data_IF_574478506060
#
_entry.id   IF_574478506060
#
_cell.length_a   1.000
_cell.length_b   1.000
_cell.length_c   1.000
_cell.angle_alpha   90.00
_cell.angle_beta   90.00
_cell.angle_gamma   90.00
#
_symmetry.space_group_name_H-M   'P 1'
#
loop_
_entity.id
_entity.type
_entity.pdbx_description
1 polymer ?
#
# COMPACT_ATOMS: atom_id res chain seq x y z
N UNK A 1 15.40 -20.78 -18.90
CA UNK A 1 13.80 -21.22 -17.87
C UNK A 1 14.69 -20.58 -16.66
N UNK A 2 14.21 -19.18 -16.12
CA UNK A 2 14.37 -18.26 -15.15
C UNK A 2 14.05 -19.63 -13.83
N UNK A 3 15.00 -20.32 -13.11
CA UNK A 3 14.57 -20.67 -11.76
C UNK A 3 13.94 -19.90 -11.01
N UNK A 4 12.30 -20.25 -11.24
CA UNK A 4 11.39 -18.96 -10.11
C UNK A 4 11.68 -19.27 -8.64
N UNK A 5 11.72 -18.13 -8.16
CA UNK A 5 12.02 -18.51 -6.46
C UNK A 5 10.65 -18.66 -5.76
N UNK A 6 10.93 -19.50 -4.50
CA UNK A 6 9.41 -19.52 -4.49
C UNK A 6 9.61 -18.91 -3.04
N UNK A 7 8.09 -18.39 -2.62
CA UNK A 7 8.45 -18.13 -0.93
C UNK A 7 7.64 -17.97 0.06
N UNK A 8 7.95 -18.37 1.10
CA UNK A 8 6.87 -18.75 2.60
C UNK A 8 6.27 -17.53 3.11
N UNK A 9 7.07 -16.35 2.90
CA UNK A 9 6.12 -15.80 3.56
C UNK A 9 5.83 -14.02 2.52
N UNK A 10 4.19 -13.76 2.48
CA UNK A 10 3.68 -12.46 1.50
C UNK A 10 3.94 -11.40 2.56
N UNK A 11 4.42 -10.18 2.02
CA UNK A 11 4.24 -8.98 2.33
C UNK A 11 3.32 -8.09 1.50
N UNK A 12 2.48 -7.80 1.68
CA UNK A 12 1.16 -6.95 1.01
C UNK A 12 1.13 -5.44 1.59
N UNK A 13 0.95 -4.64 0.01
CA UNK A 13 0.73 -3.03 0.44
C UNK A 13 -0.83 -3.41 0.53
N UNK A 14 -1.57 -2.06 0.81
CA UNK A 14 -2.79 -2.29 0.59
C UNK A 14 -3.94 -0.92 -0.20
N UNK A 15 -2.94 -0.21 -0.32
CA UNK A 15 -3.90 1.08 -1.12
C UNK A 15 -3.30 0.71 -2.86
N UNK A 16 -4.14 0.27 -3.69
CA UNK A 16 -3.19 -0.08 -5.36
C UNK A 16 -2.72 -1.34 -5.00
N UNK A 17 -3.05 -2.30 -4.12
CA UNK A 17 -2.30 -3.51 -4.27
C UNK A 17 -3.55 -4.59 -3.77
N UNK A 18 -3.66 -4.42 -2.52
CA UNK A 18 -5.26 -4.95 -1.99
C UNK A 18 -6.27 -4.88 -2.35
N UNK A 19 -6.76 -2.92 -2.03
CA UNK A 19 -7.70 -2.56 -2.43
C UNK A 19 -7.56 -1.23 -3.51
N UNK A 20 -8.94 -1.22 -4.16
CA UNK A 20 -8.85 0.06 -5.27
C UNK A 20 -9.14 1.12 -3.94
N UNK A 21 -8.77 2.12 -3.08
CA UNK A 21 -9.19 3.12 -2.65
C UNK A 21 -8.98 4.44 -3.38
N UNK A 22 -8.70 4.40 -4.49
CA UNK A 22 -8.77 5.67 -5.46
C UNK A 22 -10.40 6.56 -4.78
N UNK A 23 -11.62 6.08 -4.96
CA UNK A 23 -12.45 7.11 -4.59
C UNK A 23 -12.56 7.30 -3.36
N UNK A 24 -12.18 6.63 -2.13
CA UNK A 24 -12.16 7.24 -0.89
C UNK A 24 -10.93 8.11 -0.80
N UNK A 25 -9.45 8.05 -1.18
CA UNK A 25 -8.98 8.75 -1.14
C UNK A 25 -8.99 10.07 -1.48
N UNK A 26 -9.05 10.37 -3.12
CA UNK A 26 -9.28 11.11 -4.16
C UNK A 26 -10.64 12.23 -3.51
N UNK A 27 -12.17 11.60 -3.20
CA UNK A 27 -13.16 12.07 -2.40
C UNK A 27 -12.19 13.13 -0.96
N UNK A 28 -11.46 12.17 -0.45
CA UNK A 28 -10.78 12.90 0.87
C UNK A 28 -10.22 14.32 0.73
N UNK A 29 -8.90 13.84 -0.54
CA UNK A 29 -8.26 15.14 -1.12
C UNK A 29 -9.19 16.68 -1.62
N UNK A 30 -10.34 16.04 -2.29
CA UNK A 30 -11.37 16.87 -2.57
C UNK A 30 -11.57 17.79 -1.58
N UNK A 31 -12.48 17.29 -0.44
CA UNK A 31 -13.06 17.53 0.52
C UNK A 31 -11.70 18.71 1.08
N UNK A 32 -10.78 18.34 1.32
CA UNK A 32 -9.69 19.03 1.72
C UNK A 32 -8.94 20.32 1.17
N UNK A 33 -9.20 20.15 0.02
CA UNK A 33 -8.96 21.04 -1.42
C UNK A 33 -9.42 21.88 -1.35
N UNK A 34 -11.44 22.21 -1.34
CA UNK A 34 -12.57 22.66 -0.94
C UNK A 34 -12.58 23.98 -0.05
N UNK A 35 -11.96 23.16 1.16
CA UNK A 35 -11.66 23.64 2.36
C UNK A 35 -10.57 25.27 2.46
N UNK A 36 -9.44 25.24 1.29
CA UNK A 36 -8.93 26.17 0.78
C UNK A 36 -9.42 26.66 -0.54
N UNK A 37 -10.57 26.94 -1.15
CA UNK A 37 -11.25 27.07 -2.28
C UNK A 37 -10.82 26.82 -3.10
N UNK A 38 -10.31 25.79 -3.02
CA UNK A 38 -9.63 24.95 -4.27
C UNK A 38 -11.04 23.99 -4.58
N UNK A 39 -11.20 24.02 -6.12
CA UNK A 39 -12.06 23.05 -6.74
C UNK A 39 -11.35 22.41 -7.98
N UNK A 40 -10.86 20.91 -7.50
CA UNK A 40 -10.67 20.29 -8.75
C UNK A 40 -11.62 19.30 -9.28
N UNK A 41 -11.89 19.27 -10.59
CA UNK A 41 -12.96 18.22 -11.02
C UNK A 41 -12.25 17.24 -11.81
N UNK A 42 -11.42 17.20 -12.22
CA UNK A 42 -10.35 16.00 -12.75
C UNK A 42 -9.64 14.92 -11.46
N UNK A 43 -10.21 14.06 -11.47
CA UNK A 43 -9.81 13.26 -10.29
C UNK A 43 -8.45 12.60 -10.62
N UNK A 44 -7.89 12.18 -11.82
CA UNK A 44 -6.94 11.97 -12.11
C UNK A 44 -5.50 12.49 -11.84
N UNK A 45 -5.85 13.80 -12.09
CA UNK A 45 -4.90 14.85 -10.83
C UNK A 45 -4.52 14.01 -9.75
N UNK A 46 -5.34 13.32 -8.98
CA UNK A 46 -5.60 13.31 -7.31
C UNK A 46 -5.12 11.67 -7.60
N UNK A 47 -4.26 11.10 -8.62
CA UNK A 47 -4.04 9.46 -8.29
C UNK A 47 -2.50 9.46 -7.41
N UNK A 48 -1.73 10.37 -8.28
CA UNK A 48 -0.73 10.66 -7.79
C UNK A 48 -0.66 10.77 -5.78
N UNK A 49 -1.77 10.70 -5.07
CA UNK A 49 -1.68 11.06 -3.55
C UNK A 49 -1.90 9.87 -2.95
N UNK A 50 -2.02 8.78 -3.78
CA UNK A 50 -2.36 7.42 -3.86
C UNK A 50 -1.29 6.52 -3.58
N UNK A 51 -0.73 6.09 -2.33
CA UNK A 51 0.46 5.68 -1.69
C UNK A 51 1.74 6.56 -1.21
N UNK A 52 2.39 7.52 -1.44
CA UNK A 52 2.97 8.77 -1.10
C UNK A 52 2.48 9.38 0.31
N UNK A 53 3.18 9.88 1.26
CA UNK A 53 2.62 10.72 2.50
C UNK A 53 1.84 11.87 1.69
N UNK A 54 0.96 12.09 2.54
CA UNK A 54 0.04 13.54 2.23
C UNK A 54 0.28 15.06 2.34
N UNK A 55 1.71 15.10 3.29
CA UNK A 55 2.31 16.29 3.30
C UNK A 55 3.00 16.65 1.83
N UNK A 56 3.78 15.60 1.57
CA UNK A 56 4.54 15.47 0.73
C UNK A 56 3.75 16.17 -0.32
N UNK A 57 2.42 15.15 -1.00
CA UNK A 57 1.86 15.36 -2.12
C UNK A 57 1.11 16.65 -2.15
N UNK A 58 0.19 16.97 -0.90
CA UNK A 58 0.04 18.71 -1.06
C UNK A 58 1.14 19.89 -1.38
N UNK A 59 2.46 19.47 -0.73
CA UNK A 59 3.22 20.34 -1.25
C UNK A 59 3.43 20.77 -2.24
N UNK A 60 3.86 18.95 -2.83
CA UNK A 60 4.67 18.92 -4.37
C UNK A 60 3.55 19.50 -5.64
N UNK A 61 2.13 18.70 -5.28
CA UNK A 61 1.28 18.92 -6.36
C UNK A 61 0.30 20.86 -6.29
N UNK A 62 0.66 21.00 -5.20
CA UNK A 62 -0.67 22.66 -4.65
C UNK A 62 0.32 23.47 -3.89
N UNK A 63 1.67 23.35 -3.65
CA UNK A 63 2.32 24.58 -3.41
C UNK A 63 2.24 24.64 -1.84
N UNK A 64 1.67 23.61 -1.29
CA UNK A 64 1.41 24.38 0.06
C UNK A 64 2.43 24.50 1.16
N UNK A 65 2.53 25.36 2.08
CA UNK A 65 3.70 25.41 3.25
C UNK A 65 3.39 24.31 3.92
N UNK A 66 4.32 24.44 4.50
CA UNK A 66 4.31 23.20 6.21
C UNK A 66 3.14 23.05 6.95
N UNK A 67 2.98 24.35 7.16
CA UNK A 67 1.90 24.73 7.97
C UNK A 67 0.58 24.17 6.98
N UNK A 68 0.00 24.51 5.99
CA UNK A 68 -0.71 24.33 5.06
C UNK A 68 -1.45 22.77 4.79
N UNK A 69 -0.04 22.07 4.79
CA UNK A 69 0.24 20.97 4.45
C UNK A 69 -0.42 19.93 5.80
N UNK A 70 0.20 20.59 6.68
CA UNK A 70 -1.08 19.77 8.05
C UNK A 70 -2.01 19.49 8.26
N UNK A 71 -2.58 21.16 8.08
CA UNK A 71 -3.80 21.64 7.42
C UNK A 71 -4.64 20.95 6.96
N UNK A 72 -4.70 20.99 5.74
CA UNK A 72 -5.19 19.94 4.32
C UNK A 72 -4.94 18.05 5.21
N UNK A 73 -4.06 18.16 5.90
CA UNK A 73 -4.39 16.49 6.37
C UNK A 73 -5.27 16.78 7.33
N UNK A 74 -5.61 17.32 8.03
CA UNK A 74 -6.30 17.54 9.12
C UNK A 74 -7.86 16.95 8.45
N UNK A 75 -8.25 18.49 7.37
CA UNK A 75 -9.30 18.18 6.64
C UNK A 75 -9.44 17.19 5.45
N UNK A 76 -8.48 16.63 5.67
CA UNK A 76 -8.69 15.40 4.70
C UNK A 76 -8.61 14.09 5.58
N UNK A 77 -8.17 14.08 7.17
CA UNK A 77 -8.40 13.10 7.77
C UNK A 77 -9.83 13.07 8.15
N UNK A 78 -10.28 14.56 8.23
CA UNK A 78 -12.02 14.38 8.64
C UNK A 78 -13.08 14.24 7.88
N UNK A 79 -12.71 13.77 6.58
CA UNK A 79 -13.60 13.26 5.85
C UNK A 79 -13.24 11.75 5.74
N UNK A 80 -11.75 11.42 5.44
CA UNK A 80 -11.25 9.82 5.54
C UNK A 80 -11.72 9.14 6.41
N UNK A 81 -11.66 9.38 7.83
CA UNK A 81 -11.46 8.55 8.58
C UNK A 81 -13.58 8.33 9.26
N UNK A 82 -14.22 8.93 8.76
CA UNK A 82 -15.70 8.67 8.81
C UNK A 82 -15.77 7.88 7.51
N UNK A 83 -16.26 8.39 6.32
CA UNK A 83 -16.60 8.42 4.81
C UNK A 83 -15.39 7.27 3.62
N UNK A 84 -14.38 8.37 3.72
CA UNK A 84 -13.30 7.95 2.73
C UNK A 84 -12.89 6.51 2.57
N UNK A 85 -13.00 5.69 3.86
CA UNK A 85 -12.13 4.67 4.88
C UNK A 85 -12.75 3.66 3.79
N UNK A 86 -14.02 3.74 3.81
CA UNK A 86 -14.96 2.72 3.06
C UNK A 86 -15.58 2.91 1.86
N UNK A 87 -15.18 3.99 0.98
CA UNK A 87 -14.67 3.97 -0.71
C UNK A 87 -14.41 3.19 -1.36
N UNK A 88 -13.95 2.11 -1.18
CA UNK A 88 -13.08 1.38 -1.10
C UNK A 88 -13.09 0.13 -2.09
N UNK A 89 -12.34 -0.76 -2.69
CA UNK A 89 -13.21 -2.38 -3.16
C UNK A 89 -11.46 -3.29 -3.12
N UNK A 90 -11.87 -3.98 -2.71
CA UNK A 90 -11.24 -5.46 -2.80
C UNK A 90 -10.88 -5.86 -4.57
N UNK A 91 -10.20 -5.60 -4.76
CA UNK A 91 -9.48 -5.89 -6.43
C UNK A 91 -10.20 -7.75 -6.31
N UNK A 92 -10.67 -7.42 -7.93
CA UNK A 92 -11.03 -9.17 -8.27
C UNK A 92 -9.92 -9.93 -8.85
N UNK A 93 -10.58 -11.35 -7.54
CA UNK A 93 -9.39 -12.47 -7.96
C UNK A 93 -8.97 -12.63 -6.33
N UNK A 94 -8.76 -11.56 -5.94
CA UNK A 94 -7.47 -11.23 -4.65
C UNK A 94 -7.91 -12.25 -3.49
N UNK A 95 -9.53 -12.48 -3.05
CA UNK A 95 -9.66 -13.28 -2.14
C UNK A 95 -9.09 -14.40 -2.34
N UNK A 96 -9.85 -15.30 -3.73
CA UNK A 96 -9.34 -16.17 -4.00
C UNK A 96 -8.04 -16.54 -4.13
N UNK A 97 -6.75 -15.31 -4.21
CA UNK A 97 -5.52 -16.16 -4.46
C UNK A 97 -4.85 -15.62 -2.76
N UNK A 98 -5.22 -14.97 -1.76
CA UNK A 98 -5.37 -15.40 -0.60
C UNK A 98 -5.67 -16.29 0.19
N UNK A 99 -6.54 -17.09 -0.55
CA UNK A 99 -7.51 -18.30 -0.19
C UNK A 99 -6.23 -19.33 -0.03
N UNK A 100 -5.88 -19.29 -1.86
CA UNK A 100 -4.70 -20.47 -2.32
C UNK A 100 -3.21 -20.47 -1.34
N UNK A 101 -3.02 -19.10 -1.27
CA UNK A 101 -1.43 -19.01 -0.67
C UNK A 101 -1.41 -19.51 0.98
N UNK A 102 -2.64 -19.04 1.47
CA UNK A 102 -3.04 -19.77 3.08
C UNK A 102 -3.20 -21.24 2.89
N UNK A 103 -3.66 -22.10 1.74
CA UNK A 103 -4.20 -23.34 1.77
C UNK A 103 -2.54 -23.91 1.66
N UNK A 104 -1.81 -23.27 0.58
CA UNK A 104 -0.35 -23.32 0.67
C UNK A 104 0.39 -23.47 1.45
N UNK A 105 0.08 -22.78 2.70
CA UNK A 105 0.80 -22.56 3.68
C UNK A 105 1.94 -21.57 4.43
N UNK A 106 1.66 -20.59 3.11
CA UNK A 106 2.19 -19.80 3.20
C UNK A 106 1.56 -18.61 4.40
N UNK A 107 2.92 -17.91 4.65
CA UNK A 107 2.61 -16.82 5.63
C UNK A 107 2.10 -15.57 4.88
N UNK A 108 0.61 -14.71 5.56
CA UNK A 108 0.78 -13.25 4.58
C UNK A 108 0.73 -12.46 6.06
N UNK A 109 0.91 -11.22 5.21
CA UNK A 109 1.27 -9.75 6.39
C UNK A 109 1.18 -8.90 5.40
N UNK A 110 0.25 -7.86 6.07
CA UNK A 110 -0.23 -6.64 5.32
C UNK A 110 1.04 -5.45 5.92
N UNK A 111 2.11 -4.81 4.78
CA UNK A 111 3.22 -4.24 5.44
C UNK A 111 2.94 -2.59 4.93
N UNK A 112 1.90 -1.73 4.75
CA UNK A 112 1.41 -0.92 4.14
C UNK A 112 1.55 0.82 4.80
N UNK A 113 2.50 1.91 3.96
CA UNK A 113 2.44 3.52 4.35
C UNK A 113 0.77 3.72 4.91
N UNK A 114 -0.17 3.23 4.83
CA UNK A 114 -1.30 3.27 5.36
C UNK A 114 -1.36 3.66 6.93
N UNK A 115 -1.67 4.33 7.37
CA UNK A 115 -1.17 4.22 9.46
C UNK A 115 -2.02 3.44 9.56
N UNK A 116 -1.48 2.53 10.41
CA UNK A 116 -1.89 0.95 10.77
C UNK A 116 -3.29 0.84 11.68
N UNK A 117 -3.78 1.78 11.93
CA UNK A 117 -5.46 1.52 12.66
C UNK A 117 -6.35 1.94 11.45
N UNK A 118 -6.07 2.73 10.61
CA UNK A 118 -6.70 2.62 9.02
C UNK A 118 -6.79 1.37 8.33
N UNK A 119 -5.34 0.73 8.17
CA UNK A 119 -5.11 -0.25 7.43
C UNK A 119 -6.34 -1.78 8.19
N UNK A 120 -5.88 -1.50 9.78
CA UNK A 120 -7.11 -2.81 10.46
C UNK A 120 -8.33 -2.82 9.82
N UNK A 121 -8.89 -1.54 10.25
CA UNK A 121 -10.51 -0.94 9.67
C UNK A 121 -10.87 -1.39 8.37
N UNK A 122 -10.01 -1.44 7.76
CA UNK A 122 -10.28 -1.88 5.85
C UNK A 122 -10.07 -3.13 5.96
N UNK A 123 -9.15 -4.00 6.47
CA UNK A 123 -9.00 -5.37 6.58
C UNK A 123 -10.00 -6.36 7.45
N UNK A 124 -10.85 -5.39 8.18
CA UNK A 124 -12.05 -5.62 9.03
C UNK A 124 -13.05 -5.80 7.97
N UNK A 125 -13.14 -4.38 7.46
CA UNK A 125 -14.43 -4.22 6.96
C UNK A 125 -14.38 -4.94 6.00
N UNK A 126 -13.50 -5.86 5.12
CA UNK A 126 -14.00 -6.54 4.05
C UNK A 126 -13.46 -8.11 3.95
N UNK A 127 -13.52 -8.47 5.54
CA UNK A 127 -13.12 -9.64 6.02
C UNK A 127 -11.97 -10.04 5.34
N UNK A 128 -10.98 -9.66 5.38
CA UNK A 128 -9.37 -10.08 4.98
C UNK A 128 -8.74 -10.58 6.46
N UNK A 129 -9.00 -9.79 7.18
CA UNK A 129 -8.36 -10.29 8.96
C UNK A 129 -8.13 -11.42 8.49
N UNK A 130 -8.85 -12.19 8.11
CA UNK A 130 -8.63 -14.13 8.08
C UNK A 130 -7.43 -14.77 8.00
N UNK A 131 -7.15 -13.82 6.63
CA UNK A 131 -5.60 -14.53 5.95
C UNK A 131 -4.55 -13.89 6.24
N UNK A 132 -4.48 -12.68 7.54
CA UNK A 132 -3.33 -11.88 7.55
C UNK A 132 -2.84 -12.57 9.00
N UNK A 133 -1.75 -12.98 9.41
CA UNK A 133 -1.09 -13.52 10.36
C UNK A 133 -0.62 -12.07 11.18
N UNK A 134 -0.67 -11.11 10.53
CA UNK A 134 -0.11 -9.41 11.20
C UNK A 134 -0.55 -8.75 9.82
N UNK A 135 -0.56 -6.98 10.21
CA UNK A 135 -0.96 -6.20 10.35
C UNK A 135 0.17 -4.99 10.24
N UNK A 136 0.89 -4.35 9.71
CA UNK A 136 2.24 -3.33 10.26
C UNK A 136 1.52 -2.51 8.65
N UNK A 137 1.50 -1.23 9.84
CA UNK A 137 1.14 0.05 8.80
C UNK A 137 2.00 1.43 9.48
N UNK A 138 1.87 2.51 8.74
CA UNK A 138 2.75 3.51 9.67
C UNK A 138 2.39 4.39 10.87
N UNK A 139 2.85 5.31 11.59
CA UNK A 139 2.46 5.50 12.99
C UNK A 139 1.98 6.48 12.53
N UNK A 140 0.62 7.01 13.21
CA UNK A 140 0.12 7.55 13.26
C UNK A 140 0.57 9.29 13.43
N UNK A 141 1.68 8.99 14.40
CA UNK A 141 2.45 10.28 15.14
C UNK A 141 3.96 10.11 14.77
N UNK A 142 4.51 9.65 13.48
CA UNK A 142 5.49 9.07 12.61
C UNK A 142 6.71 8.51 13.35
N UNK A 143 6.69 7.77 14.42
CA UNK A 143 7.95 6.72 14.53
C UNK A 143 8.07 6.16 13.65
N UNK A 144 6.79 5.41 12.51
CA UNK A 144 7.48 4.85 11.61
C UNK A 144 7.42 5.44 10.51
N UNK A 145 7.51 6.17 9.70
CA UNK A 145 7.85 7.30 8.35
C UNK A 145 8.00 6.91 7.10
N UNK A 146 8.74 5.47 6.66
CA UNK A 146 8.97 4.72 5.41
C UNK A 146 8.60 3.62 5.28
N UNK A 147 8.46 3.26 4.30
CA UNK A 147 8.03 1.77 3.74
C UNK A 147 9.24 0.83 4.56
N UNK A 148 10.62 1.34 4.44
CA UNK A 148 11.32 0.65 4.79
C UNK A 148 11.28 0.10 6.69
N UNK A 149 10.84 1.20 6.99
CA UNK A 149 10.52 1.29 8.21
C UNK A 149 9.43 -0.08 8.78
N UNK A 150 8.03 0.31 8.42
CA UNK A 150 7.13 -0.57 7.85
C UNK A 150 7.40 -2.20 8.04
N UNK A 151 8.85 -2.60 6.92
CA UNK A 151 8.53 -3.55 6.14
C UNK A 151 9.78 -4.48 7.50
N UNK A 152 10.67 -3.38 7.87
CA UNK A 152 11.40 -3.52 9.15
C UNK A 152 10.92 -3.89 9.87
N UNK A 153 9.59 -3.58 10.88
CA UNK A 153 8.84 -4.13 12.14
C UNK A 153 8.11 -4.93 11.52
N UNK A 154 7.27 -5.50 10.37
CA UNK A 154 6.79 -6.44 10.31
C UNK A 154 7.72 -7.90 10.43
N UNK A 155 8.80 -7.59 9.69
CA UNK A 155 10.18 -8.61 10.13
C UNK A 155 10.62 -9.24 11.40
N UNK A 156 10.71 -8.04 11.69
CA UNK A 156 10.79 -7.74 13.42
C UNK A 156 9.40 -8.87 14.27
N UNK A 157 8.26 -8.41 13.67
CA UNK A 157 7.19 -8.60 14.75
C UNK A 157 6.73 -10.12 13.97
N UNK A 158 6.92 -10.94 13.18
CA UNK A 158 7.02 -11.40 12.33
C UNK A 158 7.94 -12.86 12.67
N UNK A 159 8.97 -12.18 13.24
CA UNK A 159 10.39 -13.28 13.91
C UNK A 159 10.86 -13.80 12.50
N UNK A 160 11.01 -12.90 11.41
CA UNK A 160 11.50 -13.85 10.51
C UNK A 160 13.13 -13.56 10.50
N UNK A 161 13.42 -14.57 9.92
CA UNK A 161 14.95 -14.87 10.79
C UNK A 161 15.53 -15.51 9.07
N UNK A 162 14.83 -15.93 7.96
CA UNK A 162 15.59 -16.14 6.53
C UNK A 162 14.53 -14.77 5.50
N UNK A 163 15.20 -13.90 5.42
CA UNK A 163 15.00 -12.73 4.25
C UNK A 163 14.77 -13.61 3.05
N UNK A 164 15.35 -14.25 2.90
CA UNK A 164 15.26 -14.77 1.19
C UNK A 164 14.30 -15.65 1.13
N UNK A 165 12.92 -15.97 1.46
CA UNK A 165 11.22 -16.39 1.86
C UNK A 165 10.76 -15.74 1.91
N UNK A 166 11.04 -14.24 1.84
CA UNK A 166 10.11 -12.93 2.23
C UNK A 166 9.76 -12.48 0.55
N UNK A 167 8.88 -12.25 -0.16
CA UNK A 167 8.39 -11.43 -0.94
C UNK A 167 7.68 -10.37 -0.48
N UNK A 168 7.85 -8.84 -1.06
CA UNK A 168 6.79 -7.77 -1.02
C UNK A 168 6.26 -7.92 -2.39
N UNK A 169 4.88 -7.78 -1.91
CA UNK A 169 4.01 -7.59 -3.09
C UNK A 169 3.23 -6.28 -3.16
N UNK A 170 3.89 -5.41 -4.36
CA UNK A 170 3.14 -3.73 -4.31
C UNK A 170 3.20 -3.34 -5.60
N UNK A 171 2.30 -2.02 -5.52
CA UNK A 171 2.33 -1.51 -6.52
C UNK A 171 2.90 -0.33 -7.10
N UNK A 172 3.29 0.42 -5.86
CA UNK A 172 4.38 1.60 -5.80
C UNK A 172 6.00 1.65 -5.81
N UNK A 173 6.73 2.28 -6.35
CA UNK A 173 8.06 2.83 -6.01
C UNK A 173 8.61 2.49 -4.85
N UNK A 174 7.74 2.96 -3.87
CA UNK A 174 8.16 3.29 -2.49
C UNK A 174 8.12 1.43 -2.13
N UNK A 175 7.27 0.54 -2.43
CA UNK A 175 7.19 -0.79 -2.32
C UNK A 175 8.66 -1.54 -2.39
N UNK A 176 8.68 -1.32 -3.75
CA UNK A 176 10.19 -1.34 -4.20
C UNK A 176 11.66 -1.16 -3.60
N UNK A 177 11.43 -0.07 -3.40
CA UNK A 177 12.46 1.37 -2.64
C UNK A 177 12.32 0.30 -0.71
N UNK A 178 11.74 0.33 -0.77
CA UNK A 178 11.26 -0.36 1.04
C UNK A 178 11.68 -1.75 1.31
N UNK A 179 11.49 -2.74 0.08
CA UNK A 179 11.65 -4.08 0.18
C UNK A 179 13.58 -3.97 0.24
N UNK A 180 13.94 -3.34 -0.95
CA UNK A 180 15.74 -3.08 -1.29
C UNK A 180 16.17 -2.78 0.30
N UNK A 181 15.51 -1.94 0.73
CA UNK A 181 15.62 -1.51 2.17
C UNK A 181 16.12 -1.92 2.99
N UNK A 182 14.97 -2.67 3.10
CA UNK A 182 14.87 -3.61 4.17
C UNK A 182 15.77 -5.14 3.64
N UNK A 183 16.19 -4.98 2.92
CA UNK A 183 16.49 -6.71 2.08
C UNK A 183 16.06 -7.81 1.76
N UNK A 184 14.57 -7.78 1.41
CA UNK A 184 13.69 -8.26 0.85
C UNK A 184 13.91 -8.37 -0.44
N UNK A 185 12.87 -9.06 -1.63
CA UNK A 185 12.96 -9.44 -2.90
C UNK A 185 11.69 -8.90 -2.84
N UNK A 186 11.33 -7.95 -4.02
CA UNK A 186 9.87 -7.09 -4.62
C UNK A 186 9.39 -7.89 -5.79
N UNK A 187 7.86 -7.72 -5.81
CA UNK A 187 7.01 -8.31 -6.74
C UNK A 187 6.15 -7.07 -6.81
N UNK A 188 6.61 -6.18 -7.86
CA UNK A 188 5.36 -5.14 -8.58
C UNK A 188 4.44 -5.99 -9.34
N UNK A 189 3.23 -5.31 -9.13
CA UNK A 189 1.87 -5.49 -9.85
C UNK A 189 1.54 -4.22 -10.56
N UNK A 190 1.12 -4.14 -11.84
CA UNK A 190 0.91 -3.78 -12.82
C UNK A 190 -0.62 -3.29 -12.85
N UNK A 191 -2.15 -3.80 -11.79
CA UNK A 191 -3.20 -3.77 -11.74
C UNK A 191 -3.71 -2.49 -10.50
N UNK A 192 -2.80 -2.26 -9.97
CA UNK A 192 -2.39 -1.08 -9.29
C UNK A 192 -2.69 0.39 -9.63
N UNK A 193 -1.72 1.63 -9.54
CA UNK A 193 -1.65 2.97 -9.70
C UNK A 193 0.02 2.95 -10.63
N UNK A 194 0.59 2.23 -10.31
CA UNK A 194 2.21 2.37 -10.83
C UNK A 194 2.31 2.13 -12.26
N UNK A 195 3.39 2.33 -12.67
CA UNK A 195 3.41 1.97 -14.03
C UNK A 195 5.17 0.44 -13.96
N UNK A 196 4.72 -0.02 -15.49
CA UNK A 196 5.76 -0.27 -15.24
C UNK A 196 7.34 -0.21 -15.68
N UNK A 197 7.20 1.10 -16.04
CA UNK A 197 8.38 1.91 -16.05
C UNK A 197 9.01 2.73 -14.54
N UNK A 198 8.08 3.09 -13.43
CA UNK A 198 7.91 3.04 -12.59
C UNK A 198 8.64 2.05 -11.80
N UNK A 199 7.97 1.13 -11.62
CA UNK A 199 8.22 -0.36 -11.30
C UNK A 199 9.78 -0.99 -11.40
N UNK A 200 10.40 -0.93 -12.63
CA UNK A 200 11.34 -1.06 -13.17
C UNK A 200 12.52 -0.46 -13.24
N UNK A 201 11.83 1.33 -13.15
CA UNK A 201 13.31 2.25 -12.56
C UNK A 201 13.75 1.78 -10.97
N UNK A 202 12.68 1.69 -9.94
CA UNK A 202 12.88 1.37 -9.26
C UNK A 202 13.67 0.00 -9.07
N UNK A 203 13.66 -1.02 -9.27
CA UNK A 203 14.57 -2.24 -9.69
C UNK A 203 13.43 -2.96 -8.93
N UNK A 204 12.18 -3.15 -9.21
CA UNK A 204 11.58 -4.76 -8.72
C UNK A 204 11.97 -5.71 -9.20
N UNK A 205 12.38 -7.01 -8.12
CA UNK A 205 12.79 -7.86 -8.81
C UNK A 205 11.42 -8.73 -9.83
N UNK A 206 10.69 -8.38 -9.60
CA UNK A 206 9.69 -9.15 -11.29
C UNK A 206 8.62 -7.96 -11.04
N UNK A 207 7.98 -8.41 -11.94
CA UNK A 207 6.74 -7.63 -12.48
C UNK A 207 4.94 -8.69 -13.11
N UNK A 208 4.53 -8.63 -12.67
CA UNK A 208 2.85 -9.14 -12.72
C UNK A 208 2.14 -8.41 -12.98
N UNK A 209 0.92 -8.81 -14.35
CA UNK A 209 0.19 -8.13 -14.49
C UNK A 209 -1.36 -8.27 -14.03
N UNK A 210 -1.40 -9.41 -13.31
CA UNK A 210 -2.48 -9.88 -12.94
C UNK A 210 -2.85 -10.97 -11.25
N UNK A 211 -3.72 -10.44 -10.88
CA UNK A 211 -3.83 -11.11 -9.39
C UNK A 211 -3.51 -12.34 -9.12
N UNK A 212 -3.78 -13.17 -10.43
CA UNK A 212 -3.17 -14.52 -10.05
C UNK A 212 -2.10 -14.63 -10.51
N UNK A 213 -1.35 -13.74 -10.85
CA UNK A 213 0.33 -14.02 -11.25
C UNK A 213 1.06 -14.51 -9.79
N UNK A 214 0.71 -13.50 -8.90
CA UNK A 214 0.80 -13.82 -7.43
C UNK A 214 1.22 -15.06 -7.19
N UNK A 215 0.42 -15.92 -7.65
CA UNK A 215 1.12 -17.73 -7.38
C UNK A 215 1.68 -18.29 -7.70
N UNK A 216 2.42 -17.92 -9.32
CA UNK A 216 3.76 -18.30 -9.41
C UNK A 216 4.74 -18.46 -8.69
N UNK A 217 4.88 -17.46 -7.45
CA UNK A 217 5.95 -17.41 -6.30
C UNK A 217 5.57 -17.72 -5.17
N UNK A 218 4.71 -18.73 -5.12
CA UNK A 218 3.83 -19.54 -3.57
C UNK A 218 3.99 -21.41 -3.97
#
# INVERSE_FOLDING_TARGET
MYDQRVYDIFFFDLDGTLTDSSPGITNSVIYALKKFGIEETDRTKLYPFIGPPLTESFARFYGFSKERCMEAVRYYREYYSDKGIFQNSVYDGLEDVLKELKRRGKKLVVATSKPEPFARRIIEHFDLAQYFDYVAGMELNGGRGTKEDVIRYALDACKVTDKDKVLMVGDREHDVLGAKGAGIDCLGILYGFGTSEELESAGADYIEETVEGILRFA
#
